data_IF_742293956828
#
_entry.id   IF_742293956828
#
_cell.length_a   1.000
_cell.length_b   1.000
_cell.length_c   1.000
_cell.angle_alpha   90.00
_cell.angle_beta   90.00
_cell.angle_gamma   90.00
#
_symmetry.space_group_name_H-M   'P 1'
#
loop_
_entity.id
_entity.type
_entity.pdbx_description
1 polymer ?
#
# COMPACT_ATOMS: atom_id res chain seq x y z
N UNK A 1 -5.60 7.02 -5.39
CA UNK A 1 -5.88 5.42 -6.31
C UNK A 1 -5.25 5.15 -7.78
N UNK A 2 -5.11 3.98 -7.81
CA UNK A 2 -4.54 3.79 -9.49
C UNK A 2 -5.74 4.57 -10.80
N UNK A 3 -4.81 5.23 -11.46
CA UNK A 3 -5.65 5.80 -12.67
C UNK A 3 -4.55 5.68 -13.82
N UNK A 4 -5.44 5.87 -15.23
CA UNK A 4 -4.56 5.73 -16.10
C UNK A 4 -4.69 7.51 -16.54
N UNK A 5 -3.89 8.24 -17.06
CA UNK A 5 -3.32 9.87 -17.11
C UNK A 5 -3.37 9.75 -18.63
N UNK A 6 -3.32 10.75 -18.70
CA UNK A 6 -3.53 11.19 -20.30
C UNK A 6 -2.78 12.26 -20.32
N UNK A 7 -1.60 12.74 -20.59
CA UNK A 7 -0.71 14.14 -20.89
C UNK A 7 -0.19 14.91 -21.99
N UNK A 8 -0.29 15.84 -22.09
CA UNK A 8 0.54 16.11 -23.42
C UNK A 8 1.78 15.85 -23.35
N UNK A 9 2.86 15.68 -23.08
CA UNK A 9 3.89 15.72 -22.83
C UNK A 9 4.65 14.40 -22.57
N UNK A 10 4.22 13.57 -21.87
CA UNK A 10 4.69 12.07 -21.12
C UNK A 10 2.95 11.24 -21.80
N UNK A 11 2.29 11.48 -22.82
CA UNK A 11 1.22 10.78 -23.38
C UNK A 11 0.58 9.52 -22.19
N UNK A 12 0.39 8.33 -22.18
CA UNK A 12 -0.62 7.79 -21.63
C UNK A 12 0.33 7.33 -20.21
N UNK A 13 0.13 7.44 -19.06
CA UNK A 13 0.79 7.02 -17.55
C UNK A 13 0.01 5.59 -16.48
N UNK A 14 0.46 5.46 -16.29
CA UNK A 14 -0.31 4.60 -15.00
C UNK A 14 0.05 4.66 -13.70
N UNK A 15 -0.26 5.37 -12.87
CA UNK A 15 -0.28 6.15 -11.98
C UNK A 15 -1.34 5.92 -10.42
N UNK A 16 -0.87 6.19 -9.21
CA UNK A 16 -1.72 6.19 -8.37
C UNK A 16 -1.71 7.90 -8.18
N UNK A 17 -2.68 8.67 -8.43
CA UNK A 17 -3.01 9.87 -8.23
C UNK A 17 -3.82 10.00 -6.79
N UNK A 18 -3.00 11.54 -6.46
CA UNK A 18 -3.58 12.46 -5.02
C UNK A 18 -3.84 13.25 -5.79
N UNK A 19 -5.15 13.99 -5.45
CA UNK A 19 -5.61 15.20 -5.92
C UNK A 19 -5.10 16.58 -4.68
N UNK A 20 -5.03 17.15 -5.25
CA UNK A 20 -4.06 18.68 -5.13
C UNK A 20 -4.75 20.19 -6.10
N UNK A 21 -5.80 19.53 -6.26
CA UNK A 21 -6.79 20.63 -7.23
C UNK A 21 -6.79 21.78 -6.68
N UNK A 22 -7.24 21.89 -5.12
CA UNK A 22 -7.62 22.68 -4.15
C UNK A 22 -6.31 23.46 -3.97
N UNK A 23 -5.32 23.38 -3.72
CA UNK A 23 -4.44 23.97 -2.73
C UNK A 23 -2.98 24.20 -3.71
N UNK A 24 -3.11 23.43 -5.19
CA UNK A 24 -1.65 23.84 -6.08
C UNK A 24 -2.64 23.85 -8.03
N UNK A 25 -3.64 23.31 -7.57
CA UNK A 25 -3.93 23.52 -9.25
C UNK A 25 -3.60 21.98 -10.11
N UNK A 26 -2.86 21.16 -9.43
CA UNK A 26 -2.03 19.57 -9.94
C UNK A 26 -2.29 18.75 -9.43
N UNK A 27 -2.11 17.60 -10.02
CA UNK A 27 -2.37 16.14 -9.85
C UNK A 27 -0.88 15.54 -8.94
N UNK A 28 -1.12 15.21 -8.42
CA UNK A 28 0.44 14.14 -7.52
C UNK A 28 0.24 13.12 -8.29
N UNK A 29 0.99 12.60 -9.02
CA UNK A 29 1.42 11.07 -9.50
C UNK A 29 2.28 10.42 -8.89
N UNK A 30 1.89 9.31 -8.55
CA UNK A 30 3.20 8.47 -7.69
C UNK A 30 2.90 7.09 -8.68
N UNK A 31 4.01 6.25 -8.92
CA UNK A 31 4.36 5.23 -9.09
C UNK A 31 4.13 4.08 -8.73
N UNK A 32 3.89 2.79 -9.03
CA UNK A 32 3.77 1.69 -7.99
C UNK A 32 4.86 0.68 -7.63
N UNK A 33 5.88 1.49 -8.88
CA UNK A 33 7.73 1.35 -8.53
C UNK A 33 8.05 2.07 -7.75
N UNK A 34 8.24 2.01 -6.75
CA UNK A 34 8.97 3.19 -5.07
C UNK A 34 10.21 3.38 -5.67
N UNK A 35 10.83 2.85 -7.17
CA UNK A 35 12.30 3.63 -7.43
C UNK A 35 11.98 4.88 -7.75
N UNK A 36 10.84 4.85 -8.67
CA UNK A 36 10.43 6.35 -9.41
C UNK A 36 9.88 6.83 -8.67
N UNK A 37 10.36 8.55 -8.31
CA UNK A 37 9.80 9.62 -7.20
C UNK A 37 8.53 10.37 -7.98
N UNK A 38 7.41 10.52 -6.85
CA UNK A 38 6.68 11.11 -7.17
C UNK A 38 7.00 12.54 -7.85
N UNK A 39 5.36 12.82 -9.13
CA UNK A 39 5.49 13.95 -9.50
C UNK A 39 4.74 14.79 -9.78
N UNK A 40 4.45 16.56 -9.95
CA UNK A 40 3.23 17.13 -9.76
C UNK A 40 3.20 17.51 -11.38
N UNK A 41 1.51 17.32 -12.16
CA UNK A 41 1.60 17.58 -13.19
C UNK A 41 0.25 18.67 -12.95
N UNK A 42 0.01 19.62 -13.81
CA UNK A 42 -0.47 20.86 -13.46
C UNK A 42 -1.84 20.72 -14.69
N UNK A 43 -3.35 20.51 -14.16
CA UNK A 43 -4.58 20.56 -14.57
C UNK A 43 -4.30 20.55 -15.66
N UNK A 44 -3.82 21.75 -16.53
CA UNK A 44 -4.06 22.31 -18.21
C UNK A 44 -3.00 21.47 -18.88
N UNK A 45 -2.50 20.76 -18.22
CA UNK A 45 -1.21 20.02 -19.06
C UNK A 45 -1.97 18.08 -18.90
N UNK A 46 -2.96 17.87 -18.54
CA UNK A 46 -4.02 16.51 -17.99
C UNK A 46 -5.12 16.85 -19.25
N UNK A 47 -4.64 15.45 -20.04
CA UNK A 47 -6.50 15.42 -21.09
C UNK A 47 -6.94 14.57 -21.19
N UNK A 48 -6.83 13.06 -20.14
CA UNK A 48 -8.11 12.35 -19.97
C UNK A 48 -7.22 12.21 -18.18
N UNK A 49 -8.04 11.67 -17.69
CA UNK A 49 -7.58 10.59 -16.26
C UNK A 49 -9.45 9.70 -16.57
N UNK A 50 -9.16 8.48 -16.57
CA UNK A 50 -9.69 7.06 -16.42
C UNK A 50 -9.35 6.19 -15.26
N UNK A 51 -10.48 6.28 -14.26
CA UNK A 51 -10.31 5.03 -13.14
C UNK A 51 -9.78 3.99 -13.32
N UNK A 52 -8.79 3.21 -12.84
CA UNK A 52 -8.62 1.75 -13.28
C UNK A 52 -9.32 0.78 -12.53
N UNK A 53 -10.03 0.31 -12.85
CA UNK A 53 -11.09 -0.84 -12.02
C UNK A 53 -10.69 -2.62 -12.09
N UNK A 54 -10.38 -3.37 -13.27
CA UNK A 54 -9.65 -4.52 -13.13
C UNK A 54 -8.36 -4.49 -14.20
N UNK A 55 -7.89 -5.72 -14.13
CA UNK A 55 -6.84 -5.97 -15.43
C UNK A 55 -7.24 -7.47 -15.54
N UNK A 56 -6.59 -7.65 -16.67
CA UNK A 56 -6.76 -9.23 -17.32
C UNK A 56 -5.42 -9.57 -17.41
N UNK A 57 -4.82 -10.98 -16.59
CA UNK A 57 -3.78 -11.51 -16.45
C UNK A 57 -3.65 -13.02 -17.04
N UNK A 58 -3.01 -13.55 -17.72
CA UNK A 58 -2.71 -14.70 -18.40
C UNK A 58 -2.24 -15.64 -17.20
N UNK A 59 -1.31 -15.04 -15.79
CA UNK A 59 -0.93 -16.04 -14.49
C UNK A 59 -1.64 -16.41 -13.79
N UNK A 60 -2.05 -17.34 -13.20
CA UNK A 60 -2.74 -17.48 -12.52
C UNK A 60 -2.38 -17.10 -11.08
N UNK A 61 -2.71 -15.85 -10.02
CA UNK A 61 -1.91 -15.51 -9.27
C UNK A 61 -2.46 -16.54 -8.22
N UNK A 62 -0.73 -17.05 -7.46
CA UNK A 62 -0.56 -17.63 -6.51
C UNK A 62 -1.24 -17.69 -4.98
N UNK A 63 -2.07 -18.50 -4.54
CA UNK A 63 -3.15 -18.36 -3.15
C UNK A 63 -2.88 -17.46 -2.46
N UNK A 64 -3.01 -16.53 -2.28
CA UNK A 64 -2.95 -15.35 -0.81
C UNK A 64 -3.06 -16.53 0.62
N UNK A 65 -2.07 -17.69 0.49
CA UNK A 65 -2.19 -18.62 1.91
C UNK A 65 -0.99 -17.89 2.57
N UNK A 66 -0.70 -17.59 2.13
CA UNK A 66 1.07 -16.82 3.21
C UNK A 66 0.78 -15.74 3.86
N UNK A 67 -0.23 -14.64 3.59
CA UNK A 67 -0.37 -13.50 4.23
C UNK A 67 -1.12 -13.83 5.60
N UNK A 68 -2.44 -14.83 5.39
CA UNK A 68 -3.06 -15.10 6.34
C UNK A 68 -2.44 -16.01 7.40
N UNK A 69 -1.55 -17.27 7.00
CA UNK A 69 -1.08 -17.47 7.85
C UNK A 69 -0.04 -17.57 8.51
N UNK A 70 0.50 -16.46 7.71
CA UNK A 70 1.80 -16.03 8.74
C UNK A 70 1.02 -14.36 9.64
N UNK A 71 0.30 -14.30 9.83
CA UNK A 71 -0.84 -13.08 10.71
C UNK A 71 -1.32 -13.86 11.76
N UNK A 72 -1.45 -15.52 11.47
CA UNK A 72 -2.23 -16.05 12.49
C UNK A 72 -0.72 -16.53 13.44
N UNK A 73 0.31 -17.43 12.88
CA UNK A 73 1.51 -17.37 13.18
C UNK A 73 2.09 -16.43 14.12
N UNK A 74 2.13 -15.16 13.98
CA UNK A 74 2.47 -13.83 14.56
C UNK A 74 1.46 -13.61 15.57
N UNK A 75 0.52 -13.78 15.61
CA UNK A 75 -0.29 -13.43 16.73
C UNK A 75 -0.33 -14.71 17.60
N UNK A 76 0.07 -16.36 17.52
CA UNK A 76 0.12 -17.02 18.34
C UNK A 76 1.58 -17.28 18.77
N UNK A 77 2.84 -16.44 18.27
CA UNK A 77 3.58 -16.12 18.69
C UNK A 77 3.56 -14.99 19.91
N UNK A 78 2.73 -14.04 19.67
CA UNK A 78 2.45 -12.72 20.53
C UNK A 78 1.91 -13.14 22.01
N UNK A 79 1.12 -14.25 21.35
CA UNK A 79 0.02 -14.71 22.87
C UNK A 79 1.16 -15.63 23.80
N UNK A 80 1.89 -16.38 23.24
CA UNK A 80 3.16 -17.36 23.82
C UNK A 80 3.87 -16.19 24.50
N UNK A 81 4.76 -15.06 23.76
CA UNK A 81 5.44 -14.20 24.65
C UNK A 81 4.94 -13.78 25.85
N UNK A 82 3.54 -13.30 26.06
CA UNK A 82 2.50 -12.45 26.92
C UNK A 82 2.51 -13.52 27.96
N UNK A 83 1.99 -14.84 27.62
CA UNK A 83 1.58 -16.16 28.59
C UNK A 83 3.37 -16.39 29.72
N UNK A 84 4.22 -16.16 28.55
CA UNK A 84 5.93 -16.29 29.24
C UNK A 84 6.20 -15.07 30.55
N UNK A 85 5.90 -14.33 29.80
CA UNK A 85 6.10 -12.79 30.59
C UNK A 85 5.25 -12.74 31.83
N UNK A 86 3.94 -13.32 32.20
CA UNK A 86 3.19 -13.30 33.29
C UNK A 86 3.33 -14.13 33.71
N UNK A 87 3.99 -15.27 33.43
CA UNK A 87 4.79 -16.50 34.34
C UNK A 87 5.64 -16.52 34.98
N UNK A 88 6.84 -15.23 34.37
CA UNK A 88 7.69 -15.00 35.02
C UNK A 88 7.64 -13.96 36.36
N UNK A 89 6.67 -13.18 35.83
CA UNK A 89 6.54 -12.11 37.01
C UNK A 89 5.90 -12.67 38.22
N UNK A 90 4.64 -13.63 38.17
CA UNK A 90 4.22 -14.14 38.91
C UNK A 90 5.38 -15.23 39.45
N UNK A 91 6.14 -15.57 39.33
CA UNK A 91 7.24 -16.77 39.75
C UNK A 91 8.23 -15.70 40.47
N UNK A 92 8.86 -14.02 39.44
CA UNK A 92 9.41 -13.18 40.47
C UNK A 92 8.85 -12.91 42.08
N UNK A 93 7.83 -13.15 41.84
CA UNK A 93 6.78 -12.14 43.32
C UNK A 93 6.26 -13.30 44.19
N UNK A 94 6.76 -15.12 44.24
CA UNK A 94 6.68 -15.84 44.82
C UNK A 94 8.16 -16.02 45.53
N UNK A 95 9.16 -15.22 45.32
CA UNK A 95 10.62 -15.46 45.30
C UNK A 95 10.85 -14.24 46.52
N UNK A 96 10.49 -13.28 46.73
CA UNK A 96 9.91 -12.83 47.91
C UNK A 96 8.65 -12.22 49.13
#
# INVERSE_FOLDING_TARGET
QPYIVVTKEEGIVFKVVYDQLKEKGSLLLCSTNPLYQPYEVPVGEVLEVWKFVHYISPELPEPNLTRDDLSRSVMDLQKEVSRMRKAMETQGRLAF
#
